data_IF_978510648039
#
_entry.id   IF_978510648039
#
_cell.length_a   1.000
_cell.length_b   1.000
_cell.length_c   1.000
_cell.angle_alpha   90.00
_cell.angle_beta   90.00
_cell.angle_gamma   90.00
#
_symmetry.space_group_name_H-M   'P 1'
#
loop_
_entity.id
_entity.type
_entity.pdbx_description
1 polymer ?
#
# COMPACT_ATOMS: atom_id res chain seq x y z
N UNK A 1 -7.69 9.96 45.90
CA UNK A 1 -6.55 9.51 45.04
C UNK A 1 -6.48 10.80 43.53
N UNK A 2 -5.98 11.25 44.12
CA UNK A 2 -5.50 12.43 42.60
C UNK A 2 -4.48 11.53 41.55
N UNK A 3 -4.76 11.67 40.51
CA UNK A 3 -4.00 11.03 39.23
C UNK A 3 -3.24 12.31 38.71
N UNK A 4 -1.59 11.86 39.21
CA UNK A 4 -0.65 12.81 38.50
C UNK A 4 -1.10 13.04 36.90
N UNK A 5 -0.88 14.13 36.42
CA UNK A 5 -0.64 14.46 34.88
C UNK A 5 0.47 13.50 34.81
N UNK A 6 0.25 12.78 33.37
CA UNK A 6 1.41 12.47 32.84
C UNK A 6 2.42 13.10 31.98
N UNK A 7 3.66 13.22 32.74
CA UNK A 7 4.72 14.49 32.31
C UNK A 7 4.67 14.08 30.70
N UNK A 8 4.97 14.92 30.31
CA UNK A 8 5.22 15.32 28.74
C UNK A 8 6.58 14.99 28.48
N UNK A 9 6.90 14.23 27.59
CA UNK A 9 7.89 13.82 26.97
C UNK A 9 8.03 14.90 25.80
N UNK A 10 9.65 15.59 25.72
CA UNK A 10 9.69 16.62 25.58
C UNK A 10 9.75 16.51 24.15
N UNK A 11 8.93 17.19 23.19
CA UNK A 11 8.84 17.22 21.74
C UNK A 11 10.22 16.87 21.25
N UNK A 12 10.59 15.83 20.18
CA UNK A 12 11.31 15.92 19.17
C UNK A 12 10.87 16.24 18.03
N UNK A 13 12.12 17.38 17.43
CA UNK A 13 11.48 17.73 16.04
C UNK A 13 10.09 17.35 15.44
N UNK A 14 8.92 17.38 15.65
CA UNK A 14 7.79 16.60 15.00
C UNK A 14 7.84 16.79 13.41
N UNK A 15 8.05 15.89 12.65
CA UNK A 15 8.44 15.20 11.44
C UNK A 15 6.98 15.80 10.90
N UNK A 16 7.00 16.54 10.00
CA UNK A 16 5.65 16.82 9.32
C UNK A 16 5.01 15.93 8.45
N UNK A 17 5.61 15.44 7.36
CA UNK A 17 5.88 14.42 6.36
C UNK A 17 6.84 13.53 6.43
N UNK A 18 6.59 12.13 6.19
CA UNK A 18 7.50 11.18 5.65
C UNK A 18 7.24 11.08 4.14
N UNK A 19 8.05 10.47 3.45
CA UNK A 19 7.92 10.28 2.26
C UNK A 19 7.90 8.58 2.30
N UNK A 20 7.91 7.37 2.14
CA UNK A 20 8.00 6.47 2.09
C UNK A 20 8.28 5.55 0.76
N UNK A 21 9.31 5.25 0.45
CA UNK A 21 9.74 4.74 -1.05
C UNK A 21 10.14 3.43 -0.91
N UNK A 22 9.56 1.99 -1.41
CA UNK A 22 10.06 0.94 -1.51
C UNK A 22 11.47 0.77 -3.22
N UNK A 23 11.69 -0.10 -2.60
CA UNK A 23 13.56 0.21 -3.76
C UNK A 23 13.40 -1.36 -4.14
N UNK A 24 13.45 -1.39 -5.56
CA UNK A 24 13.63 -2.60 -5.75
C UNK A 24 14.38 -2.90 -7.53
N UNK A 25 15.87 -3.05 -7.50
CA UNK A 25 16.48 -2.99 -8.82
C UNK A 25 16.51 -1.29 -9.23
N UNK A 26 16.41 -0.30 -9.06
CA UNK A 26 16.62 0.90 -8.99
C UNK A 26 17.30 2.13 -8.66
N UNK A 27 18.97 1.50 -8.30
CA UNK A 27 19.78 2.54 -8.55
C UNK A 27 19.74 3.31 -8.96
N UNK A 28 19.59 3.15 -10.67
CA UNK A 28 20.29 4.15 -11.77
C UNK A 28 19.27 5.55 -11.64
N UNK A 29 17.70 5.53 -10.59
CA UNK A 29 16.81 6.59 -10.66
C UNK A 29 16.67 7.08 -9.26
N UNK A 30 17.44 6.81 -8.09
CA UNK A 30 17.45 7.17 -6.89
C UNK A 30 17.65 8.21 -6.90
N UNK A 31 19.13 8.86 -7.13
CA UNK A 31 19.51 9.99 -7.73
C UNK A 31 18.66 11.05 -7.86
N UNK A 32 18.19 11.17 -8.90
CA UNK A 32 16.93 11.98 -9.51
C UNK A 32 15.72 11.83 -8.58
N UNK A 33 15.40 11.15 -8.42
CA UNK A 33 14.17 11.07 -7.68
C UNK A 33 14.23 11.99 -6.37
N UNK A 34 15.42 11.59 -5.51
CA UNK A 34 15.51 12.51 -4.32
C UNK A 34 16.19 13.92 -4.38
N UNK A 35 16.54 14.42 -5.67
CA UNK A 35 16.88 15.43 -6.16
C UNK A 35 15.41 16.33 -6.49
N UNK A 36 14.67 15.48 -7.18
CA UNK A 36 13.46 16.10 -7.71
C UNK A 36 12.27 15.92 -6.11
N UNK A 37 12.58 15.45 -5.26
CA UNK A 37 12.13 15.47 -3.77
C UNK A 37 12.29 16.70 -3.08
N UNK A 38 13.55 16.68 -3.30
CA UNK A 38 14.17 17.79 -2.15
C UNK A 38 13.25 19.18 -2.41
N UNK A 39 13.27 19.71 -3.62
CA UNK A 39 12.89 21.14 -3.47
C UNK A 39 11.25 21.16 -3.34
N UNK A 40 10.40 19.82 -4.22
CA UNK A 40 8.64 20.40 -3.38
C UNK A 40 8.69 19.76 -1.87
N UNK A 41 9.67 19.20 -1.08
CA UNK A 41 9.57 18.99 0.13
C UNK A 41 9.76 20.14 1.15
N UNK A 42 10.90 21.01 0.48
CA UNK A 42 11.22 22.02 0.76
C UNK A 42 10.39 23.38 1.28
N UNK A 43 9.41 23.32 -0.07
CA UNK A 43 8.31 23.94 -0.46
C UNK A 43 7.06 24.06 0.54
N UNK A 44 6.74 22.57 0.99
CA UNK A 44 5.37 22.15 1.65
C UNK A 44 5.28 21.77 2.73
N UNK A 45 6.34 21.16 3.05
CA UNK A 45 7.25 20.44 4.53
C UNK A 45 8.68 20.41 4.90
N UNK A 46 9.20 21.86 5.32
CA UNK A 46 10.53 21.68 5.57
C UNK A 46 10.52 20.62 6.72
N UNK A 47 10.02 19.91 7.56
CA UNK A 47 10.28 19.32 8.54
C UNK A 47 9.84 18.14 7.80
N UNK A 48 10.74 17.07 6.81
CA UNK A 48 9.94 16.20 6.47
C UNK A 48 11.43 14.98 6.47
N UNK A 49 11.21 13.96 6.09
CA UNK A 49 11.84 12.98 5.88
C UNK A 49 11.53 12.16 4.53
N UNK A 50 12.33 11.57 3.82
CA UNK A 50 12.23 10.19 2.93
C UNK A 50 13.01 8.78 3.25
N UNK A 51 12.00 7.99 3.41
CA UNK A 51 12.08 6.73 4.02
C UNK A 51 12.41 5.66 2.94
N UNK A 52 13.72 5.73 2.25
CA UNK A 52 14.09 4.31 1.43
C UNK A 52 13.86 3.37 1.71
N UNK A 53 13.12 2.47 1.02
CA UNK A 53 13.08 0.57 1.85
C UNK A 53 13.55 -0.06 0.75
N UNK A 54 14.80 -0.69 0.92
CA UNK A 54 15.47 -1.62 -0.13
C UNK A 54 14.92 -3.08 -0.35
N UNK A 55 14.28 -3.87 -1.02
CA UNK A 55 13.44 -4.71 -1.05
C UNK A 55 14.57 -6.09 -1.35
N UNK A 56 15.65 -6.11 -0.63
CA UNK A 56 16.88 -6.92 -1.16
C UNK A 56 17.15 -7.13 -2.80
N UNK A 57 17.31 -5.66 -2.91
CA UNK A 57 18.01 -5.55 -4.36
C UNK A 57 19.00 -6.11 -4.90
N UNK A 58 19.13 -6.54 -5.55
CA UNK A 58 20.18 -7.19 -6.42
C UNK A 58 21.45 -6.35 -6.85
N UNK A 59 20.82 -5.57 -7.54
CA UNK A 59 21.84 -4.27 -7.66
C UNK A 59 22.78 -3.64 -6.89
N UNK A 60 22.78 -2.16 -7.24
CA UNK A 60 23.72 -1.23 -6.47
C UNK A 60 23.10 -0.40 -5.64
N UNK A 61 21.29 -1.04 -5.43
CA UNK A 61 20.41 0.35 -5.14
C UNK A 61 20.67 0.19 -3.64
N UNK A 62 21.12 -0.74 -2.89
CA UNK A 62 21.37 -0.30 -1.12
C UNK A 62 22.84 0.66 -1.34
N UNK A 63 23.92 0.75 -1.89
CA UNK A 63 24.78 1.74 -1.72
C UNK A 63 24.45 2.73 -1.97
N UNK A 64 23.59 3.35 -3.52
CA UNK A 64 23.20 4.35 -3.50
C UNK A 64 22.24 4.99 -2.65
N UNK A 65 21.37 4.40 -1.59
CA UNK A 65 20.59 4.64 -0.98
C UNK A 65 21.90 5.11 0.33
N UNK A 66 22.57 4.66 0.40
CA UNK A 66 23.94 4.60 1.68
C UNK A 66 24.22 5.43 0.97
N UNK A 67 24.84 6.49 0.39
CA UNK A 67 25.68 7.36 -0.30
C UNK A 67 24.25 8.50 -0.45
N UNK A 68 23.54 9.06 -0.73
CA UNK A 68 21.77 9.86 -0.32
C UNK A 68 21.68 9.78 1.13
N UNK A 69 21.60 8.89 1.97
CA UNK A 69 21.12 9.19 3.92
C UNK A 69 22.93 9.95 4.16
N UNK A 70 23.99 9.72 3.47
CA UNK A 70 24.91 10.49 4.06
C UNK A 70 25.14 12.13 3.44
N UNK A 71 24.79 12.39 1.86
CA UNK A 71 24.52 13.33 1.65
C UNK A 71 23.33 14.23 1.82
N UNK A 72 22.03 13.67 2.04
CA UNK A 72 20.75 14.34 2.33
C UNK A 72 20.39 13.93 3.66
N UNK A 73 20.05 14.92 4.83
CA UNK A 73 19.70 14.99 6.28
C UNK A 73 18.54 14.37 6.05
N UNK A 74 17.74 14.02 5.32
CA UNK A 74 15.88 13.88 5.49
C UNK A 74 16.10 12.55 4.78
N UNK A 75 16.93 11.92 3.76
CA UNK A 75 17.26 10.58 3.55
C UNK A 75 17.32 9.57 4.71
N UNK A 76 16.53 8.40 5.34
CA UNK A 76 17.09 7.33 5.78
C UNK A 76 16.43 6.62 5.16
N UNK A 77 17.51 5.35 4.68
CA UNK A 77 17.49 3.75 4.15
C UNK A 77 17.26 3.09 5.17
N UNK A 78 16.51 1.96 5.02
CA UNK A 78 16.12 0.91 5.25
C UNK A 78 16.01 -0.28 4.57
N UNK A 79 16.90 -1.46 4.91
CA UNK A 79 17.57 -2.12 4.41
C UNK A 79 16.84 -3.86 4.87
N UNK A 80 15.74 -4.58 4.13
CA UNK A 80 15.35 -5.80 4.12
C UNK A 80 16.72 -6.91 3.80
N UNK A 81 16.18 -7.83 4.47
CA UNK A 81 17.00 -9.30 4.59
C UNK A 81 17.09 -9.85 3.10
N UNK A 82 15.75 -9.70 2.43
CA UNK A 82 15.00 -10.19 1.03
C UNK A 82 14.15 -9.66 0.87
N UNK A 83 13.83 -9.75 -0.70
CA UNK A 83 13.06 -9.59 -1.30
C UNK A 83 11.48 -9.92 -0.96
N UNK A 84 10.65 -9.07 0.08
CA UNK A 84 9.43 -9.56 0.65
C UNK A 84 8.33 -9.21 0.07
N UNK A 85 8.26 -8.36 -0.95
CA UNK A 85 7.02 -7.40 -1.89
C UNK A 85 6.88 -6.41 -1.67
N UNK A 86 6.86 -4.92 -2.35
CA UNK A 86 6.36 -3.80 -2.50
C UNK A 86 5.66 -3.45 -1.57
N UNK A 87 4.68 -4.20 -1.12
CA UNK A 87 3.51 -4.07 0.69
C UNK A 87 3.82 -4.34 1.47
N UNK A 88 5.64 -5.56 1.84
CA UNK A 88 6.13 -5.12 3.11
C UNK A 88 6.53 -4.32 3.08
N UNK A 89 7.89 -3.95 1.92
CA UNK A 89 8.60 -2.93 1.96
C UNK A 89 7.96 -1.58 2.20
N UNK A 90 6.94 -1.09 2.02
CA UNK A 90 6.39 -0.25 2.21
C UNK A 90 5.10 -0.12 3.56
N UNK A 91 4.96 -1.28 4.73
CA UNK A 91 4.67 -1.66 5.42
C UNK A 91 5.61 -1.12 6.32
N UNK A 92 6.88 -1.99 6.56
CA UNK A 92 8.13 -1.50 7.05
C UNK A 92 8.93 -0.01 7.61
N UNK A 93 8.61 0.78 6.10
CA UNK A 93 8.72 2.08 5.89
C UNK A 93 7.48 2.97 6.68
N UNK A 94 6.15 2.93 6.41
CA UNK A 94 5.26 3.12 7.10
C UNK A 94 5.45 3.03 8.94
N UNK A 95 5.88 2.40 9.24
CA UNK A 95 6.25 1.53 10.72
C UNK A 95 7.31 2.40 11.20
N UNK A 96 8.45 2.45 10.68
CA UNK A 96 9.37 3.28 10.90
C UNK A 96 9.12 5.13 10.51
N UNK A 97 8.20 5.17 9.77
CA UNK A 97 8.08 7.11 9.53
C UNK A 97 7.66 8.11 10.41
N UNK A 98 8.32 8.94 11.12
CA UNK A 98 7.92 9.67 12.12
C UNK A 98 6.93 11.00 12.23
N UNK A 99 6.67 11.03 10.47
CA UNK A 99 5.84 11.90 10.23
C UNK A 99 4.22 12.30 10.17
N UNK A 100 3.46 13.16 11.07
CA UNK A 100 2.39 13.42 11.01
C UNK A 100 1.64 13.16 9.90
N UNK A 101 1.78 13.01 9.11
CA UNK A 101 1.68 12.74 7.41
C UNK A 101 2.41 11.65 6.85
N UNK A 102 2.00 10.81 5.90
CA UNK A 102 2.49 9.94 5.03
C UNK A 102 1.93 9.95 4.05
N UNK A 103 3.18 10.04 3.09
CA UNK A 103 3.10 9.89 1.50
C UNK A 103 3.88 8.06 1.17
N UNK A 104 3.14 7.63 0.52
CA UNK A 104 3.69 6.60 -0.66
C UNK A 104 3.50 6.67 -2.27
N UNK A 105 4.70 6.43 -2.32
CA UNK A 105 4.68 6.46 -3.68
C UNK A 105 6.12 5.46 -4.55
N UNK A 106 6.04 5.22 -6.05
CA UNK A 106 6.94 4.24 -6.18
C UNK A 106 8.44 4.84 -6.93
N UNK A 107 9.34 4.22 -6.84
CA UNK A 107 10.69 4.39 -7.39
C UNK A 107 10.77 5.04 -8.85
N UNK A 108 9.71 4.78 -9.54
CA UNK A 108 9.94 4.77 -10.94
C UNK A 108 10.08 5.93 -11.82
N UNK A 109 9.28 7.22 -10.75
CA UNK A 109 8.96 8.55 -11.30
C UNK A 109 7.80 8.52 -12.20
N UNK A 110 6.75 7.65 -12.58
CA UNK A 110 5.74 7.96 -13.27
C UNK A 110 5.02 8.76 -12.32
N UNK A 111 4.45 8.69 -11.07
CA UNK A 111 3.98 9.60 -10.03
C UNK A 111 5.09 10.66 -9.63
N UNK A 112 4.98 11.88 -10.34
CA UNK A 112 6.17 13.00 -10.06
C UNK A 112 6.05 14.15 -9.29
N UNK A 113 7.44 13.67 -8.04
CA UNK A 113 6.94 14.15 -7.07
C UNK A 113 6.32 15.48 -7.07
N UNK A 114 6.24 16.54 -7.55
CA UNK A 114 5.33 18.01 -7.78
C UNK A 114 4.02 17.89 -7.93
N UNK A 115 3.77 16.55 -7.64
CA UNK A 115 2.56 16.37 -7.30
C UNK A 115 1.57 16.07 -5.87
N UNK A 116 2.81 16.25 -4.88
CA UNK A 116 2.77 15.94 -3.69
C UNK A 116 1.74 16.86 -3.03
N UNK A 117 1.95 18.08 -3.36
CA UNK A 117 0.78 19.42 -3.43
C UNK A 117 -0.16 19.38 -2.97
N UNK A 118 -0.67 18.21 -4.50
CA UNK A 118 -2.02 18.16 -4.62
C UNK A 118 -2.67 17.41 -3.37
N UNK A 119 -1.66 15.97 -3.42
CA UNK A 119 -2.27 15.24 -2.18
C UNK A 119 -2.64 16.12 -1.06
N UNK A 120 -1.47 17.25 -0.21
CA UNK A 120 -1.96 17.73 0.74
C UNK A 120 -3.13 18.54 0.81
N UNK A 121 -3.45 19.65 -0.38
CA UNK A 121 -4.75 20.03 -0.80
C UNK A 121 -5.60 19.70 -0.09
N UNK A 122 -6.04 18.37 -0.86
CA UNK A 122 -6.74 17.59 -0.55
C UNK A 122 -7.44 16.45 0.26
N UNK A 123 -6.07 16.96 1.24
CA UNK A 123 -6.19 16.63 3.00
C UNK A 123 -7.10 16.86 3.73
N UNK A 124 -8.09 17.26 3.70
CA UNK A 124 -9.09 17.85 4.51
C UNK A 124 -8.98 17.72 5.50
N UNK A 125 -9.79 18.43 7.16
CA UNK A 125 -10.34 17.76 7.88
C UNK A 125 -11.42 16.19 7.97
N UNK A 126 -11.80 16.09 7.47
CA UNK A 126 -13.07 14.63 7.09
C UNK A 126 -12.36 13.87 6.35
N UNK A 127 -10.94 14.03 5.92
CA UNK A 127 -10.33 13.17 5.08
C UNK A 127 -8.83 12.63 5.79
N UNK A 128 -9.21 11.24 5.81
CA UNK A 128 -7.68 10.54 5.93
C UNK A 128 -7.01 10.47 5.18
N UNK A 129 -7.33 9.81 4.39
CA UNK A 129 -6.51 9.10 3.28
C UNK A 129 -7.02 9.67 1.19
N UNK A 130 -5.66 9.91 0.98
CA UNK A 130 -6.07 11.01 -0.02
C UNK A 130 -5.17 10.04 -1.04
N UNK A 131 -6.07 9.49 -2.60
CA UNK A 131 -5.43 9.29 -3.40
C UNK A 131 -5.10 9.55 -4.77
N UNK A 132 -3.99 9.53 -5.34
CA UNK A 132 -3.30 10.36 -6.57
C UNK A 132 -3.63 9.70 -7.53
N UNK A 133 -5.15 10.30 -8.45
CA UNK A 133 -5.29 9.00 -9.31
C UNK A 133 -4.53 9.90 -10.76
N UNK A 134 -4.19 8.44 -11.75
CA UNK A 134 -4.03 9.64 -12.97
C UNK A 134 -5.13 9.67 -13.54
N UNK A 135 -4.77 10.95 -14.62
CA UNK A 135 -5.46 11.27 -15.29
C UNK A 135 -6.39 10.14 -16.45
N UNK A 136 -7.45 10.11 -16.58
CA UNK A 136 -7.70 8.95 -17.48
C UNK A 136 -7.55 9.25 -18.75
N UNK A 137 -6.62 8.65 -19.33
CA UNK A 137 -6.19 8.20 -20.83
C UNK A 137 -7.68 7.32 -21.08
N UNK A 138 -8.18 7.14 -22.16
CA UNK A 138 -9.26 6.47 -22.71
C UNK A 138 -7.96 4.99 -23.28
N UNK A 139 -8.70 3.98 -22.06
CA UNK A 139 -7.89 2.84 -22.40
C UNK A 139 -9.20 1.83 -22.78
N UNK A 140 -9.22 0.81 -23.92
CA UNK A 140 -9.86 0.01 -24.71
C UNK A 140 -10.48 -0.87 -23.86
N UNK A 141 -12.01 -1.14 -24.42
CA UNK A 141 -13.07 -1.64 -23.74
C UNK A 141 -12.63 -2.90 -22.47
N UNK A 142 -11.83 -3.42 -23.71
CA UNK A 142 -11.24 -5.15 -22.42
C UNK A 142 -10.16 -4.48 -21.15
N UNK A 143 -9.99 -3.62 -20.77
CA UNK A 143 -8.76 -3.16 -20.15
C UNK A 143 -9.72 -2.79 -19.16
N UNK A 144 -11.03 -1.27 -18.78
CA UNK A 144 -12.23 -1.30 -19.02
C UNK A 144 -12.90 -2.44 -17.84
N UNK A 145 -12.86 -3.75 -18.24
CA UNK A 145 -13.56 -4.58 -18.15
C UNK A 145 -13.21 -5.74 -17.46
N UNK A 146 -11.77 -5.58 -17.45
CA UNK A 146 -11.03 -6.36 -16.42
C UNK A 146 -10.53 -5.98 -14.92
N UNK A 147 -10.55 -4.13 -15.54
CA UNK A 147 -11.01 -3.49 -14.22
C UNK A 147 -12.10 -3.55 -13.37
N UNK A 148 -13.14 -3.10 -13.79
CA UNK A 148 -14.33 -3.46 -13.38
C UNK A 148 -14.45 -5.17 -12.69
N UNK A 149 -14.34 -5.97 -13.13
CA UNK A 149 -14.10 -7.12 -12.07
C UNK A 149 -13.55 -7.48 -11.23
N UNK A 150 -11.99 -7.01 -11.02
CA UNK A 150 -11.95 -6.54 -10.20
C UNK A 150 -12.34 -5.69 -9.06
N UNK A 151 -12.44 -4.39 -9.45
CA UNK A 151 -12.85 -3.56 -8.19
C UNK A 151 -14.29 -4.43 -8.14
N UNK A 152 -15.38 -4.83 -9.11
CA UNK A 152 -16.45 -6.05 -8.38
C UNK A 152 -16.37 -6.96 -7.13
N UNK A 153 -14.96 -7.87 -7.57
CA UNK A 153 -14.45 -8.78 -6.92
C UNK A 153 -13.88 -8.04 -5.54
N UNK A 154 -13.22 -7.31 -5.91
CA UNK A 154 -12.78 -6.42 -4.01
C UNK A 154 -13.85 -5.89 -3.17
N UNK A 155 -14.85 -4.94 -4.02
CA UNK A 155 -15.79 -4.60 -3.46
C UNK A 155 -16.63 -5.88 -2.44
N UNK A 156 -16.73 -6.92 -3.20
CA UNK A 156 -17.82 -8.21 -2.56
C UNK A 156 -16.61 -8.95 -1.84
N UNK A 157 -15.20 -8.89 -1.58
CA UNK A 157 -15.01 -9.55 -0.06
C UNK A 157 -14.05 -8.34 0.85
N UNK A 158 -14.21 -6.99 0.54
CA UNK A 158 -13.69 -6.83 1.83
C UNK A 158 -14.51 -5.81 2.19
N UNK A 159 -16.16 -5.78 1.79
CA UNK A 159 -17.52 -5.54 3.30
C UNK A 159 -17.49 -3.59 2.33
N UNK A 160 -18.46 -2.94 3.00
CA UNK A 160 -18.70 -1.57 3.10
C UNK A 160 -18.07 -0.88 2.98
N UNK A 161 -17.04 -1.11 3.35
CA UNK A 161 -15.54 0.78 3.75
C UNK A 161 -14.85 0.51 2.54
N UNK A 162 -14.81 -0.96 1.86
CA UNK A 162 -14.21 -0.98 0.17
C UNK A 162 -14.95 -0.35 -0.63
N UNK A 163 -16.49 -0.29 -0.44
CA UNK A 163 -17.23 0.53 -1.67
C UNK A 163 -17.06 1.86 -1.60
N UNK A 164 -16.33 2.48 -0.75
CA UNK A 164 -16.26 4.16 -0.53
C UNK A 164 -14.81 4.40 -0.84
N UNK A 165 -14.01 3.61 -0.95
CA UNK A 165 -12.75 3.87 -1.41
C UNK A 165 -12.43 3.93 -3.16
N UNK A 166 -11.82 4.98 -3.39
CA UNK A 166 -11.74 5.82 -4.93
C UNK A 166 -10.95 4.74 -5.37
N UNK A 167 -10.30 5.02 -6.40
CA UNK A 167 -8.92 4.25 -7.89
C UNK A 167 -8.24 4.21 -6.69
N UNK A 168 -7.66 3.07 -6.71
CA UNK A 168 -6.74 2.93 -5.74
C UNK A 168 -5.37 3.20 -6.46
N UNK A 169 -4.11 3.45 -5.75
CA UNK A 169 -2.80 4.08 -6.78
C UNK A 169 -2.36 3.98 -5.34
N UNK A 170 -0.84 3.76 -5.98
CA UNK A 170 0.45 3.69 -5.24
C UNK A 170 1.05 5.53 -4.56
N UNK A 171 0.09 5.79 -5.37
CA UNK A 171 0.84 7.37 -4.99
C UNK A 171 -0.08 7.65 -3.94
N UNK A 172 -0.13 7.97 -2.57
CA UNK A 172 -1.21 8.21 -1.55
C UNK A 172 -0.46 9.01 -0.25
N UNK A 173 -1.01 9.84 0.11
CA UNK A 173 -1.24 10.36 1.51
C UNK A 173 -2.47 10.09 2.31
N UNK A 174 -2.13 9.58 3.76
CA UNK A 174 -2.74 9.46 4.74
C UNK A 174 -2.13 10.40 6.11
N UNK A 175 -2.83 10.46 6.93
CA UNK A 175 -2.61 10.32 8.47
C UNK A 175 -1.68 9.65 8.88
N UNK A 176 -0.46 10.15 9.94
CA UNK A 176 0.62 9.57 10.55
C UNK A 176 -0.36 8.59 11.40
N UNK A 177 -1.26 9.24 12.02
CA UNK A 177 -2.40 8.56 13.64
C UNK A 177 -2.91 6.91 12.75
N UNK A 178 -2.80 7.06 11.34
CA UNK A 178 -3.40 5.06 10.94
C UNK A 178 -2.31 4.03 10.49
N UNK A 179 -1.06 4.57 11.19
CA UNK A 179 -0.18 3.88 10.75
C UNK A 179 -0.12 2.76 12.64
N UNK A 180 -0.76 3.19 13.30
CA UNK A 180 -0.84 2.96 14.76
C UNK A 180 -1.97 1.22 14.69
N UNK A 181 -2.58 1.35 13.49
CA UNK A 181 -3.77 0.00 13.18
C UNK A 181 -2.70 -0.85 12.42
N UNK A 182 -1.55 -0.52 11.76
CA UNK A 182 -0.73 -1.52 11.18
C UNK A 182 0.34 -2.02 12.29
N UNK A 183 0.39 -1.41 13.17
CA UNK A 183 2.07 -2.22 14.22
C UNK A 183 1.85 -3.70 14.83
N UNK A 184 0.90 -3.95 15.18
CA UNK A 184 0.40 -5.49 15.56
C UNK A 184 -0.04 -6.30 13.70
N UNK A 185 0.33 -5.76 12.62
CA UNK A 185 -0.49 -7.04 12.01
C UNK A 185 1.06 -7.68 11.38
N UNK A 186 0.82 -8.93 11.49
CA UNK A 186 1.85 -9.70 11.24
C UNK A 186 1.72 -10.63 10.45
N UNK A 187 0.63 -10.63 9.11
CA UNK A 187 0.22 -11.43 8.07
C UNK A 187 1.33 -11.68 7.25
N UNK A 188 2.15 -12.61 6.32
CA UNK A 188 3.03 -12.44 5.46
C UNK A 188 2.17 -11.71 4.16
N UNK A 189 1.04 -11.94 4.08
CA UNK A 189 0.32 -11.11 2.88
C UNK A 189 -0.02 -9.71 3.21
N UNK A 190 0.39 -8.93 2.76
CA UNK A 190 -0.06 -7.11 3.04
C UNK A 190 -0.16 -6.73 1.97
N UNK A 191 -0.91 -5.57 2.08
CA UNK A 191 -1.88 -4.76 0.94
C UNK A 191 -2.36 -3.66 1.94
N UNK A 192 -1.45 -2.22 1.53
CA UNK A 192 -1.53 -1.35 2.38
C UNK A 192 -3.01 -1.16 2.11
N UNK A 193 -3.55 -0.85 1.02
CA UNK A 193 -5.25 -0.44 0.58
C UNK A 193 -6.31 -1.02 1.78
N UNK A 194 -5.92 -2.44 2.08
CA UNK A 194 -6.92 -2.86 2.74
C UNK A 194 -6.52 -3.18 4.21
N UNK A 195 -5.52 -2.09 4.32
CA UNK A 195 -5.37 -2.20 5.93
C UNK A 195 -5.45 -0.66 6.23
N UNK A 196 -5.45 0.49 5.11
CA UNK A 196 -6.07 1.53 5.56
C UNK A 196 -7.75 1.81 5.09
N UNK A 197 -8.61 0.61 4.68
CA UNK A 197 -9.80 0.60 4.49
C UNK A 197 -10.04 -0.05 5.91
N UNK A 198 -9.33 -0.91 6.94
CA UNK A 198 -9.79 -1.05 8.08
C UNK A 198 -9.64 -0.18 9.11
N UNK A 199 -8.57 1.23 9.03
CA UNK A 199 -8.64 2.15 9.75
C UNK A 199 -8.85 2.89 9.65
N UNK A 200 -9.66 3.52 8.74
CA UNK A 200 -10.94 4.50 8.35
C UNK A 200 -11.51 3.88 7.27
N UNK A 201 -12.71 5.01 6.92
CA UNK A 201 -13.68 5.09 6.03
C UNK A 201 -13.29 6.52 5.13
N UNK A 202 -12.82 7.10 5.55
CA UNK A 202 -12.40 9.02 5.19
C UNK A 202 -11.71 8.77 4.13
N UNK A 203 -11.78 8.73 2.36
CA UNK A 203 -11.01 8.92 1.77
C UNK A 203 -11.78 10.02 0.68
N UNK A 204 -10.82 10.24 -0.32
CA UNK A 204 -10.30 10.91 -1.17
C UNK A 204 -9.46 10.91 -2.21
N UNK A 205 -10.15 11.48 -3.24
CA UNK A 205 -9.18 11.63 -4.46
C UNK A 205 -9.12 12.62 -5.29
N UNK A 206 -7.46 12.80 -5.57
CA UNK A 206 -7.44 13.87 -6.69
C UNK A 206 -6.28 13.48 -7.97
N UNK A 207 -6.87 13.77 -8.67
CA UNK A 207 -6.41 13.86 -10.08
C UNK A 207 -5.15 14.08 -10.14
N UNK A 208 -4.06 13.29 -10.05
CA UNK A 208 -2.48 13.74 -10.85
C UNK A 208 -1.77 13.40 -12.11
N UNK A 209 -1.24 14.14 -12.50
CA UNK A 209 -0.20 13.77 -13.58
C UNK A 209 0.33 12.22 -13.32
N UNK A 210 0.55 11.58 -14.50
CA UNK A 210 1.41 10.16 -14.35
C UNK A 210 2.53 10.60 -15.45
N UNK A 211 3.62 10.03 -15.41
CA UNK A 211 4.62 9.99 -16.64
C UNK A 211 4.82 8.92 -16.88
N UNK A 212 5.29 8.69 -18.30
CA UNK A 212 5.90 7.27 -18.61
C UNK A 212 6.78 7.22 -18.08
N UNK A 213 6.81 5.75 -17.80
CA UNK A 213 8.15 4.63 -17.21
C UNK A 213 9.26 5.62 -17.42
N UNK A 214 10.13 5.91 -16.93
CA UNK A 214 11.51 6.76 -17.49
C UNK A 214 12.93 5.18 -17.56
N UNK A 215 12.49 4.20 -16.63
CA UNK A 215 13.95 2.92 -16.26
C UNK A 215 12.56 1.70 -16.22
N UNK A 216 13.45 0.82 -16.55
CA UNK A 216 12.92 -0.80 -16.45
C UNK A 216 11.53 -1.03 -17.10
N UNK A 217 11.64 -2.89 -17.01
CA UNK A 217 10.46 -3.52 -18.30
C UNK A 217 9.24 -3.88 -17.15
N UNK A 218 8.28 -3.69 -17.39
CA UNK A 218 6.85 -4.48 -16.22
C UNK A 218 7.09 -6.07 -16.10
N UNK A 219 7.77 -5.91 -15.09
CA UNK A 219 7.68 -7.68 -14.84
C UNK A 219 6.33 -8.28 -14.37
N UNK A 220 5.03 -8.15 -14.51
CA UNK A 220 3.84 -8.15 -14.26
C UNK A 220 3.23 -9.50 -15.81
N UNK A 221 3.67 -10.74 -15.37
CA UNK A 221 2.82 -11.48 -16.23
C UNK A 221 1.51 -12.49 -15.55
N UNK A 222 0.26 -12.57 -16.34
CA UNK A 222 -0.82 -12.71 -16.35
C UNK A 222 -1.04 -13.97 -15.66
N UNK A 223 0.35 -14.88 -15.11
CA UNK A 223 0.27 -16.13 -13.99
C UNK A 223 0.72 -15.09 -12.35
N UNK A 224 1.24 -13.91 -12.61
CA UNK A 224 1.69 -12.96 -11.36
C UNK A 224 0.30 -12.28 -10.85
N UNK A 225 -0.36 -11.79 -11.56
CA UNK A 225 -1.97 -11.15 -11.54
C UNK A 225 -2.65 -12.22 -11.00
N UNK A 226 -3.02 -13.62 -11.52
CA UNK A 226 -3.84 -14.50 -11.09
C UNK A 226 -3.11 -14.94 -9.48
N UNK A 227 -1.99 -14.91 -9.45
CA UNK A 227 -1.43 -15.34 -8.15
C UNK A 227 -1.67 -14.32 -6.55
N UNK A 228 -1.62 -13.23 -7.44
CA UNK A 228 -1.63 -12.11 -6.83
C UNK A 228 -2.99 -12.09 -6.58
N UNK A 229 -4.34 -11.99 -7.03
CA UNK A 229 -5.37 -12.21 -7.09
C UNK A 229 -6.18 -13.33 -6.15
N UNK A 230 -5.34 -14.02 -5.69
CA UNK A 230 -5.93 -15.77 -5.37
C UNK A 230 -4.99 -15.20 -3.81
N UNK A 231 -4.03 -14.84 -3.37
CA UNK A 231 -3.41 -14.19 -2.39
C UNK A 231 -3.95 -13.25 -1.75
N UNK A 232 -4.42 -12.44 -2.63
CA UNK A 232 -5.91 -11.65 -1.97
C UNK A 232 -6.57 -12.28 -1.49
N UNK A 233 -7.39 -12.87 -1.79
CA UNK A 233 -8.74 -13.41 -1.96
C UNK A 233 -8.71 -14.14 -0.76
N UNK A 234 -7.65 -15.21 -0.24
CA UNK A 234 -7.34 -15.99 0.65
C UNK A 234 -7.09 -15.00 2.08
N UNK A 235 -5.67 -14.57 1.31
CA UNK A 235 -5.01 -14.11 3.00
C UNK A 235 -5.97 -12.62 3.67
N UNK A 236 -7.13 -11.88 2.93
CA UNK A 236 -8.05 -10.93 3.29
C UNK A 236 -9.68 -11.28 3.40
N UNK A 237 -10.15 -12.54 2.76
CA UNK A 237 -11.14 -13.00 3.35
C UNK A 237 -11.59 -14.51 3.65
N UNK A 238 -12.65 -14.77 4.07
CA UNK A 238 -13.12 -15.95 4.60
C UNK A 238 -13.94 -16.47 3.90
N UNK A 239 -14.38 -16.02 3.08
CA UNK A 239 -15.28 -16.44 1.78
C UNK A 239 -14.63 -17.68 0.97
N UNK A 240 -13.57 -17.60 0.52
CA UNK A 240 -13.14 -18.85 -0.02
C UNK A 240 -13.65 -20.35 0.71
N UNK A 241 -13.13 -19.84 2.28
CA UNK A 241 -13.28 -20.92 3.17
C UNK A 241 -14.48 -21.34 3.14
N UNK A 242 -14.99 -20.53 3.82
CA UNK A 242 -16.80 -20.51 3.63
C UNK A 242 -17.33 -21.33 2.94
N UNK A 243 -17.34 -21.02 1.36
CA UNK A 243 -17.91 -21.63 0.21
C UNK A 243 -17.02 -22.97 0.12
N UNK A 244 -15.65 -23.35 0.32
CA UNK A 244 -15.49 -25.01 0.51
C UNK A 244 -15.90 -25.57 1.46
N UNK A 245 -16.16 -25.26 2.85
CA UNK A 245 -16.41 -25.51 3.85
C UNK A 245 -18.19 -25.78 3.70
N UNK A 246 -19.02 -25.31 3.07
CA UNK A 246 -20.52 -25.63 2.59
C UNK A 246 -20.46 -26.38 1.64
N UNK A 247 -19.50 -26.63 0.48
CA UNK A 247 -19.58 -27.78 -0.46
C UNK A 247 -19.18 -29.00 0.23
N UNK A 248 -18.07 -28.99 1.00
CA UNK A 248 -17.61 -30.30 1.24
C UNK A 248 -18.95 -30.53 2.59
N UNK A 249 -19.24 -30.14 3.86
CA UNK A 249 -20.67 -30.18 3.91
C UNK A 249 -21.72 -31.12 3.24
N UNK A 250 -21.73 -30.43 2.08
CA UNK A 250 -23.30 -31.25 1.47
C UNK A 250 -22.40 -32.51 0.52
N UNK A 251 -21.26 -32.23 0.25
CA UNK A 251 -20.83 -33.99 -0.68
C UNK A 251 -20.74 -34.57 0.57
N UNK A 252 -20.50 -34.38 2.11
CA UNK A 252 -21.17 -35.47 2.96
C UNK A 252 -22.05 -36.25 3.34
N UNK A 253 -22.92 -34.84 3.57
CA UNK A 253 -24.36 -35.28 3.70
C UNK A 253 -24.79 -36.09 2.72
N UNK A 254 -24.67 -35.39 0.72
CA UNK A 254 -25.37 -36.39 -0.18
C UNK A 254 -24.75 -38.12 0.03
N UNK A 255 -23.04 -38.26 0.35
CA UNK A 255 -22.47 -39.63 0.96
C UNK A 255 -23.57 -40.07 2.39
N UNK A 256 -23.37 -39.65 2.84
CA UNK A 256 -24.65 -39.96 4.26
C UNK A 256 -25.85 -40.80 3.62
N UNK A 257 -26.63 -39.49 2.62
CA UNK A 257 -27.84 -40.04 2.22
C UNK A 257 -27.34 -41.46 1.35
N UNK A 258 -26.85 -41.64 0.58
CA UNK A 258 -26.47 -42.63 -0.13
C UNK A 258 -26.36 -43.66 0.39
N UNK A 259 -25.39 -43.76 1.54
CA UNK A 259 -24.94 -44.74 2.44
C UNK A 259 -26.46 -45.61 2.83
N UNK A 260 -27.01 -44.30 3.81
CA UNK A 260 -28.23 -44.79 4.44
C UNK A 260 -29.46 -45.33 3.34
N UNK A 261 -29.18 -44.79 1.74
CA UNK A 261 -30.61 -45.58 0.83
C UNK A 261 -29.69 -46.74 0.79
N UNK A 262 -28.33 -47.24 0.84
CA UNK A 262 -28.21 -48.49 -0.31
C UNK A 262 -28.39 -49.37 1.38
N UNK A 263 -28.32 -48.79 2.54
CA UNK A 263 -28.00 -49.94 3.74
C UNK A 263 -29.69 -50.39 4.03
N UNK A 264 -30.62 -49.15 3.62
CA UNK A 264 -31.70 -49.45 3.67
C UNK A 264 -33.01 -50.31 2.46
N UNK A 265 -32.40 -50.47 1.70
CA UNK A 265 -32.63 -50.84 0.42
C UNK A 265 -32.17 -52.88 0.33
N UNK A 266 -31.62 -53.14 1.43
CA UNK A 266 -31.21 -54.54 1.82
C UNK A 266 -31.88 -55.11 3.12
#
# INVERSE_FOLDING_TARGET
MVSEPMSAVPDAPSVDLSVVIPVYNSAEILAELVARLTPVLDAVAPASEIVLVNDGSRDSSWTVIGELARTHRRVRGLDLMRNYGQHNALLCGIRAAAGSRIVTMDDDLQNPPEEIPKLLAALAPHVDVVYGTPEREQHGLLRDLASRITKSVLKGTLGAGAATAPDVSAFRLFRGELRRAFDRYENPYVSIDVLLTWATSRFAAVTVRHAPRQAGRSNYTLRMLVRHAFNMLTGFSVRPLKLASLIGFGATLFGLGVLAWWWGGI
#
